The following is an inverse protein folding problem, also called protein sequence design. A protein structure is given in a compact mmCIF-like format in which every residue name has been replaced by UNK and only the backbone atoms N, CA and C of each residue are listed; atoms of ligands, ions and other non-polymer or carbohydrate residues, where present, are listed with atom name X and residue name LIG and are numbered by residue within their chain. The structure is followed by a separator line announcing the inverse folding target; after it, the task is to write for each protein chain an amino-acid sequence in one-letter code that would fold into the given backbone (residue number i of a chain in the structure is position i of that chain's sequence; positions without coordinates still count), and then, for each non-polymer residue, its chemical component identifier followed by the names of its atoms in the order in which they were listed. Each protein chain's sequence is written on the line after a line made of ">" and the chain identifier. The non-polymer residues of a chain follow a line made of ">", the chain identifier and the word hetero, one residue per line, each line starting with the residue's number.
data_IF_677672948372
#
_entry.id   IF_677672948372
#
_cell.length_a   1.000
_cell.length_b   1.000
_cell.length_c   1.000
_cell.angle_alpha   90.00
_cell.angle_beta   90.00
_cell.angle_gamma   90.00
#
_symmetry.space_group_name_H-M   'P 1'
#
loop_
_entity.id
_entity.type
_entity.pdbx_description
1 polymer ?
#
# COMPACT_ATOMS: atom_id res chain seq x y z
N UNK A 1 5.20 -8.36 -27.06
CA UNK A 1 5.55 -6.75 -27.19
C UNK A 1 4.70 -5.75 -26.01
N UNK A 2 3.63 -6.63 -25.84
CA UNK A 2 2.77 -6.07 -24.69
C UNK A 2 3.45 -6.12 -23.24
N UNK A 3 4.04 -7.26 -23.04
CA UNK A 3 4.96 -7.15 -21.54
C UNK A 3 6.13 -5.82 -21.39
N UNK A 4 6.22 -5.72 -22.34
CA UNK A 4 7.86 -4.22 -22.82
C UNK A 4 7.18 -3.20 -22.28
N UNK A 5 5.64 -3.12 -23.26
CA UNK A 5 4.91 -1.94 -22.33
C UNK A 5 4.30 -1.56 -21.26
N UNK A 6 3.82 -2.39 -21.27
CA UNK A 6 3.39 -2.85 -19.62
C UNK A 6 4.87 -2.29 -18.67
N UNK A 7 5.59 -3.11 -18.81
CA UNK A 7 7.05 -2.80 -18.00
C UNK A 7 7.18 -1.33 -18.11
N UNK A 8 7.20 -0.71 -19.14
CA UNK A 8 7.86 0.62 -19.41
C UNK A 8 6.82 1.52 -18.98
N UNK A 9 5.09 1.21 -18.90
CA UNK A 9 4.04 2.08 -18.51
C UNK A 9 4.43 2.19 -16.80
N UNK A 10 4.78 1.24 -16.35
CA UNK A 10 4.96 1.03 -15.01
C UNK A 10 5.89 1.60 -14.25
N UNK A 11 6.91 1.36 -14.78
CA UNK A 11 8.12 2.07 -14.15
C UNK A 11 8.24 3.25 -14.20
N UNK A 12 7.90 3.88 -15.53
CA UNK A 12 8.36 4.88 -16.06
C UNK A 12 7.43 6.18 -16.13
N UNK A 13 5.62 5.57 -16.36
CA UNK A 13 4.75 6.45 -15.95
C UNK A 13 4.51 6.55 -14.69
N UNK A 14 4.08 5.51 -13.95
CA UNK A 14 3.24 5.32 -12.86
C UNK A 14 4.66 5.07 -11.89
N UNK A 15 5.37 5.24 -11.98
CA UNK A 15 6.92 5.49 -11.24
C UNK A 15 6.39 3.94 -9.91
N UNK A 16 6.13 2.89 -10.10
CA UNK A 16 5.98 1.84 -9.50
C UNK A 16 7.03 1.09 -9.95
N UNK A 17 7.24 0.11 -8.33
CA UNK A 17 9.05 -0.79 -8.79
C UNK A 17 8.27 -2.10 -8.58
N UNK A 18 6.99 -2.22 -8.01
CA UNK A 18 6.32 -4.29 -7.95
C UNK A 18 4.56 -4.01 -8.62
N UNK A 19 4.86 -5.13 -9.12
CA UNK A 19 3.39 -5.52 -9.43
C UNK A 19 2.52 -5.98 -8.35
N UNK A 20 1.52 -5.45 -8.17
CA UNK A 20 0.62 -6.16 -7.48
C UNK A 20 -0.29 -7.45 -7.57
N UNK A 21 0.17 -8.43 -7.55
CA UNK A 21 -0.44 -10.03 -7.85
C UNK A 21 -1.65 -10.43 -6.89
N UNK A 22 -2.76 -11.54 -7.38
CA UNK A 22 -3.29 -12.48 -6.28
C UNK A 22 -4.50 -11.06 -6.38
N UNK A 23 -5.52 -11.71 -5.22
CA UNK A 23 -6.76 -11.20 -4.89
C UNK A 23 -7.25 -11.42 -3.16
N UNK A 24 -7.80 -10.19 -2.75
CA UNK A 24 -8.93 -10.38 -1.89
C UNK A 24 -9.88 -11.76 -1.56
N UNK A 25 -8.92 -12.12 -0.32
CA UNK A 25 -9.49 -13.68 0.27
C UNK A 25 -10.58 -13.09 1.37
N UNK A 26 -10.92 -11.80 1.57
CA UNK A 26 -12.16 -11.50 2.60
C UNK A 26 -11.68 -11.75 4.39
N UNK A 27 -9.97 -11.46 4.54
CA UNK A 27 -9.54 -12.18 5.56
C UNK A 27 -9.77 -11.22 6.90
N UNK A 28 -10.28 -10.25 6.93
CA UNK A 28 -10.71 -8.65 7.16
C UNK A 28 -9.05 -8.15 8.27
N UNK A 29 -8.00 -8.88 7.91
CA UNK A 29 -6.62 -8.17 8.94
C UNK A 29 -6.49 -6.44 8.31
N UNK A 30 -6.68 -6.20 7.14
CA UNK A 30 -6.34 -5.01 6.66
C UNK A 30 -7.41 -4.08 7.76
N UNK A 31 -8.39 -4.69 8.06
CA UNK A 31 -9.78 -3.71 8.42
C UNK A 31 -9.08 -3.24 9.94
N UNK A 32 -8.23 -4.25 10.79
CA UNK A 32 -8.15 -4.40 12.27
C UNK A 32 -7.09 -3.10 12.48
N UNK A 33 -6.02 -3.12 11.98
CA UNK A 33 -4.66 -2.04 12.12
C UNK A 33 -4.53 -1.04 10.96
N UNK A 34 -5.08 0.09 11.21
CA UNK A 34 -4.72 1.17 9.61
C UNK A 34 -3.83 2.09 10.03
N UNK A 35 -2.93 2.47 9.49
CA UNK A 35 -2.16 4.09 9.81
C UNK A 35 -2.94 4.76 8.26
N UNK A 36 -3.37 5.66 8.74
CA UNK A 36 -3.90 6.72 7.56
C UNK A 36 -2.32 7.67 7.38
N UNK A 37 -1.74 7.84 6.19
CA UNK A 37 -0.73 8.25 5.32
C UNK A 37 -1.66 9.63 4.69
N UNK A 38 -0.68 10.76 5.25
CA UNK A 38 -1.04 12.00 4.11
C UNK A 38 0.02 11.96 3.14
N UNK A 39 0.02 12.94 2.37
CA UNK A 39 0.65 13.21 1.33
C UNK A 39 2.51 13.54 2.39
N UNK A 40 2.20 13.27 3.50
CA UNK A 40 3.55 14.35 4.03
C UNK A 40 3.70 13.35 4.96
N UNK A 41 2.82 12.83 6.42
CA UNK A 41 3.08 12.15 7.12
C UNK A 41 1.94 11.73 7.80
N UNK A 42 2.18 10.73 8.89
CA UNK A 42 0.99 9.54 9.17
C UNK A 42 0.19 10.47 10.20
N UNK A 43 -0.78 10.01 10.37
CA UNK A 43 -1.59 11.18 11.43
C UNK A 43 -1.58 10.48 12.55
N UNK A 44 -1.36 11.68 13.56
CA UNK A 44 -1.41 11.47 14.51
C UNK A 44 -1.77 12.58 15.76
N UNK A 45 -2.81 13.35 15.48
CA UNK A 45 -3.70 14.18 15.75
C UNK A 45 -5.37 13.63 15.82
N UNK A 46 -6.09 13.42 16.46
CA UNK A 46 -7.48 13.17 16.25
C UNK A 46 -8.07 14.50 15.59
N UNK A 47 -7.56 15.19 15.85
CA UNK A 47 -8.12 16.67 14.62
C UNK A 47 -8.15 16.89 13.56
N UNK A 48 -6.78 16.81 13.34
CA UNK A 48 -6.54 16.65 11.96
C UNK A 48 -7.80 15.61 11.04
N UNK A 49 -7.50 13.85 11.85
CA UNK A 49 -8.41 12.86 11.72
C UNK A 49 -9.93 13.16 10.65
N UNK A 50 -10.91 14.42 12.50
CA UNK A 50 -11.77 14.52 12.40
C UNK A 50 -12.11 15.79 10.88
N UNK A 51 -10.92 16.20 10.33
CA UNK A 51 -10.95 16.83 8.97
C UNK A 51 -11.04 16.22 8.03
N UNK A 52 -10.23 15.09 7.74
CA UNK A 52 -10.16 14.15 6.99
C UNK A 52 -11.70 14.00 6.55
N UNK A 53 -12.11 13.33 7.54
CA UNK A 53 -13.58 12.35 7.45
C UNK A 53 -14.42 13.75 6.51
N UNK A 54 -14.60 14.74 6.03
CA UNK A 54 -15.05 15.46 5.11
C UNK A 54 -14.32 15.04 3.89
N UNK A 55 -13.60 14.80 3.45
CA UNK A 55 -12.74 14.62 2.18
C UNK A 55 -13.38 13.19 1.66
N UNK A 56 -13.67 12.33 2.47
CA UNK A 56 -13.87 10.98 1.77
C UNK A 56 -14.46 10.09 2.90
N UNK A 57 -15.50 9.59 2.32
CA UNK A 57 -16.59 8.73 3.11
C UNK A 57 -15.48 7.29 3.75
N UNK A 58 -14.42 7.18 2.89
CA UNK A 58 -13.52 5.95 3.93
C UNK A 58 -13.39 6.43 5.21
N UNK A 59 -12.96 7.48 5.70
CA UNK A 59 -12.36 8.19 7.04
C UNK A 59 -13.33 8.07 7.88
N UNK A 60 -15.12 7.79 7.73
CA UNK A 60 -16.23 8.21 8.15
C UNK A 60 -15.91 6.74 8.87
N UNK A 61 -15.35 5.59 8.27
CA UNK A 61 -15.50 4.23 8.65
C UNK A 61 -14.75 3.57 10.01
N UNK A 62 -13.44 5.04 9.98
CA UNK A 62 -12.65 4.60 10.15
C UNK A 62 -12.73 5.05 12.06
N UNK A 63 -12.20 4.46 13.33
CA UNK A 63 -12.14 4.47 14.57
C UNK A 63 -11.23 4.50 15.20
N UNK A 64 -10.65 5.34 15.44
CA UNK A 64 -9.39 5.08 16.66
C UNK A 64 -8.86 4.05 17.40
N UNK A 65 -8.32 3.81 17.55
CA UNK A 65 -8.09 2.62 18.82
C UNK A 65 -7.06 2.12 19.59
N UNK A 66 -6.31 2.95 18.70
CA UNK A 66 -4.28 2.74 19.51
C UNK A 66 -3.89 4.39 19.46
N UNK A 67 -2.32 4.73 19.31
CA UNK A 67 -1.64 5.47 19.19
C UNK A 67 -0.55 4.96 19.90
N UNK A 68 0.49 5.28 18.64
CA UNK A 68 1.74 4.78 18.99
C UNK A 68 2.74 5.65 18.52
N UNK A 69 4.46 5.25 18.70
CA UNK A 69 5.01 6.53 17.86
C UNK A 69 5.10 6.74 16.66
N UNK A 70 4.83 5.58 15.53
CA UNK A 70 4.25 6.06 14.09
C UNK A 70 2.99 7.01 14.29
N UNK A 71 2.08 6.96 14.69
CA UNK A 71 0.89 8.01 14.58
C UNK A 71 -0.61 6.92 15.47
N UNK A 72 -1.75 7.41 15.09
CA UNK A 72 -3.10 7.26 15.36
C UNK A 72 -2.88 5.50 14.64
N UNK A 73 -3.59 4.82 15.35
CA UNK A 73 -3.94 3.36 14.98
C UNK A 73 -5.53 3.36 14.49
N UNK A 74 -6.15 3.10 13.37
CA UNK A 74 -7.88 2.77 13.28
C UNK A 74 -8.25 1.42 13.32
N UNK A 75 -9.52 1.36 13.37
CA UNK A 75 -10.06 0.28 13.16
C UNK A 75 -11.38 -0.13 11.99
N UNK A 76 -11.71 -0.42 10.76
CA UNK A 76 -12.36 -0.30 10.08
C UNK A 76 -14.00 -0.80 11.12
N UNK A 77 -14.97 0.18 11.13
CA UNK A 77 -16.52 -0.35 11.57
C UNK A 77 -16.82 -1.29 10.62
N UNK A 78 -16.40 -1.51 9.68
CA UNK A 78 -17.59 -2.26 8.65
C UNK A 78 -16.77 -3.65 8.45
N UNK A 79 -15.40 -3.66 9.58
CA UNK A 79 -15.34 -5.23 9.50
C UNK A 79 -16.30 -6.06 10.73
N UNK A 80 -16.73 -7.46 10.81
CA UNK A 80 -17.81 -7.78 11.20
C UNK A 80 -16.93 -8.66 11.96
N UNK A 81 -17.09 -8.51 13.49
CA UNK A 81 -16.30 -9.34 14.57
C UNK A 81 -16.00 -10.96 14.72
N UNK A 82 -17.89 -11.40 14.12
CA UNK A 82 -18.14 -12.70 14.66
C UNK A 82 -17.49 -13.40 13.23
N UNK A 83 -17.47 -13.07 11.73
CA UNK A 83 -17.01 -13.48 10.27
C UNK A 83 -15.32 -13.05 9.91
N UNK A 84 -14.92 -11.79 10.37
CA UNK A 84 -14.09 -11.34 10.20
C UNK A 84 -13.70 -10.83 9.08
N UNK A 85 -15.32 -10.91 8.40
CA UNK A 85 -15.01 -10.48 6.73
C UNK A 85 -15.42 -8.66 6.79
N UNK A 86 -15.48 -8.44 5.60
CA UNK A 86 -16.09 -6.49 5.41
C UNK A 86 -17.68 -6.79 4.94
N UNK A 87 -18.24 -6.13 5.71
CA UNK A 87 -20.00 -6.16 5.70
C UNK A 87 -20.02 -5.48 4.38
N UNK A 88 -19.46 -4.33 3.84
CA UNK A 88 -19.78 -3.64 2.37
C UNK A 88 -18.76 -4.24 1.14
N UNK A 89 -18.08 -5.55 1.62
CA UNK A 89 -16.99 -5.69 0.63
C UNK A 89 -17.05 -5.59 -0.67
N UNK A 90 -18.63 -6.19 -1.54
CA UNK A 90 -18.62 -5.69 -2.89
C UNK A 90 -18.67 -3.83 -2.94
N UNK A 91 -19.27 -3.11 -2.12
CA UNK A 91 -19.64 -1.57 -2.16
C UNK A 91 -17.89 -1.11 -1.45
N UNK A 92 -17.05 -1.66 -0.77
CA UNK A 92 -15.83 -0.98 -0.57
C UNK A 92 -15.48 0.40 -1.45
N UNK A 93 -14.68 0.89 -0.72
CA UNK A 93 -14.18 2.20 -1.55
C UNK A 93 -13.11 2.29 -2.08
N UNK A 94 -12.51 2.77 -3.56
CA UNK A 94 -11.40 2.35 -4.22
C UNK A 94 -9.82 2.47 -3.56
N UNK A 95 -9.87 3.11 -1.84
CA UNK A 95 -8.93 2.96 -1.33
C UNK A 95 -8.96 1.34 -0.79
N UNK A 96 -10.13 0.91 -0.45
CA UNK A 96 -9.69 -0.51 -0.23
C UNK A 96 -9.93 -1.54 -1.21
N UNK A 97 -10.02 -0.99 -2.32
CA UNK A 97 -10.05 -1.61 -4.02
C UNK A 97 -8.78 -1.52 -4.22
N UNK A 98 -7.47 -0.67 -4.10
CA UNK A 98 -6.42 -0.06 -4.14
C UNK A 98 -5.55 -1.02 -3.45
N UNK A 99 -5.85 -1.61 -2.29
CA UNK A 99 -5.27 -2.38 -1.30
C UNK A 99 -4.36 -3.60 -1.65
N UNK A 100 -3.33 -3.65 -1.49
CA UNK A 100 -2.43 -3.54 -0.64
C UNK A 100 -1.58 -2.42 -1.74
N UNK A 101 -1.32 -1.35 -1.49
CA UNK A 101 0.05 -0.50 -2.11
C UNK A 101 1.39 -0.38 -1.89
N UNK A 102 2.26 -0.26 -2.34
CA UNK A 102 3.67 -0.40 -2.34
C UNK A 102 4.66 0.29 -1.10
N UNK A 103 3.44 1.20 -0.65
CA UNK A 103 3.77 2.42 0.42
C UNK A 103 4.12 1.76 1.23
N UNK A 104 3.29 0.83 1.49
CA UNK A 104 3.46 -0.18 3.07
C UNK A 104 4.63 -0.44 2.96
N UNK A 105 5.96 -1.00 2.01
CA UNK A 105 6.92 -1.43 2.14
C UNK A 105 7.89 -0.13 2.90
N UNK A 106 7.45 1.41 2.59
CA UNK A 106 7.74 2.37 2.55
C UNK A 106 8.04 2.62 4.25
N UNK A 107 6.44 2.15 5.21
CA UNK A 107 6.55 2.01 6.28
C UNK A 107 7.28 1.15 6.76
N UNK A 108 7.76 0.37 6.53
CA UNK A 108 8.34 -1.25 7.06
C UNK A 108 6.91 -2.16 7.23
N UNK A 109 6.16 -2.05 6.75
CA UNK A 109 4.76 -2.64 7.19
C UNK A 109 5.26 -4.07 5.75
N UNK A 110 4.55 -5.36 6.42
CA UNK A 110 4.26 -6.49 5.80
C UNK A 110 2.76 -6.62 5.57
N UNK A 111 2.84 -7.89 4.64
CA UNK A 111 1.89 -7.86 4.00
C UNK A 111 1.25 -9.42 5.20
N UNK A 112 -0.04 -9.58 5.75
CA UNK A 112 -0.19 -10.57 6.67
C UNK A 112 -0.04 -12.02 6.07
N UNK A 113 0.61 -13.03 6.75
CA UNK A 113 0.83 -13.95 5.84
C UNK A 113 0.18 -14.88 5.51
N UNK A 114 -1.19 -14.61 5.35
CA UNK A 114 -2.91 -15.45 4.99
C UNK A 114 -3.26 -14.26 4.06
N UNK A 115 -2.95 -13.62 3.66
CA UNK A 115 -2.88 -12.02 3.10
C UNK A 115 -2.95 -13.00 1.22
N UNK A 116 -4.41 -12.68 0.21
CA UNK A 116 -4.20 -13.00 -0.81
C UNK A 116 -3.71 -12.28 -2.11
N UNK A 117 -3.20 -11.46 -1.54
CA UNK A 117 -2.33 -9.78 -2.13
C UNK A 117 -0.81 -10.41 -2.38
N UNK A 118 -0.05 -9.96 -3.40
CA UNK A 118 1.34 -9.96 -3.77
C UNK A 118 2.07 -9.29 -3.97
N UNK A 119 3.47 -8.88 -3.67
CA UNK A 119 4.24 -8.05 -4.63
C UNK A 119 5.19 -8.87 -5.56
N UNK A 120 4.99 -8.67 -6.85
CA UNK A 120 6.24 -9.43 -7.22
C UNK A 120 7.46 -8.03 -8.09
N UNK A 121 8.47 -8.28 -7.73
CA UNK A 121 9.69 -6.76 -8.92
C UNK A 121 9.21 -6.85 -10.08
N UNK A 122 8.91 -5.53 -10.90
CA UNK A 122 8.57 -5.27 -12.04
C UNK A 122 10.26 -5.76 -13.00
N UNK A 123 11.04 -4.98 -11.84
CA UNK A 123 12.79 -6.10 -12.67
C UNK A 123 12.94 -6.66 -11.43
N UNK A 124 13.69 -7.63 -11.80
CA UNK A 124 14.36 -8.44 -11.16
C UNK A 124 15.82 -7.80 -10.44
N UNK A 125 16.29 -8.24 -9.32
CA UNK A 125 17.30 -7.94 -8.52
C UNK A 125 18.39 -8.15 -9.76
N UNK A 126 19.04 -9.67 -10.31
CA UNK A 126 19.79 -9.53 -11.35
C UNK A 126 19.62 -8.37 -12.31
N UNK A 127 18.50 -8.20 -12.73
CA UNK A 127 18.43 -6.75 -14.03
C UNK A 127 18.78 -6.04 -12.81
N UNK A 128 18.22 -5.09 -12.15
CA UNK A 128 18.85 -3.96 -11.26
C UNK A 128 20.34 -4.05 -11.34
N UNK A 129 20.86 -5.14 -10.90
CA UNK A 129 22.31 -5.13 -10.58
C UNK A 129 23.41 -5.14 -11.63
N UNK A 130 22.56 -5.42 -12.78
CA UNK A 130 23.87 -5.08 -13.94
C UNK A 130 23.63 -4.34 -14.70
N UNK A 131 21.91 -3.44 -14.30
CA UNK A 131 22.36 -2.25 -14.61
C UNK A 131 23.19 -0.87 -14.12
N UNK A 132 23.33 -1.09 -12.49
CA UNK A 132 23.66 -0.62 -11.49
C UNK A 132 25.23 -0.48 -12.26
N UNK A 133 25.77 -1.71 -12.64
CA UNK A 133 26.53 -2.33 -12.75
C UNK A 133 27.41 -1.41 -14.41
N UNK A 134 26.62 -1.65 -15.32
CA UNK A 134 27.20 -1.05 -16.18
C UNK A 134 26.75 0.95 -16.20
N UNK A 135 26.34 1.54 -15.44
CA UNK A 135 26.31 2.77 -14.70
C UNK A 135 27.62 3.40 -14.37
N UNK A 136 27.82 2.67 -13.05
CA UNK A 136 29.36 2.70 -12.56
C UNK A 136 30.60 2.42 -13.85
N UNK A 137 30.40 1.41 -14.49
CA UNK A 137 31.54 1.20 -15.72
C UNK A 137 31.84 2.17 -16.17
N UNK A 138 30.13 3.40 -16.81
CA UNK A 138 30.09 3.83 -17.95
C UNK A 138 30.92 5.53 -16.85
N UNK A 139 30.61 5.90 -15.64
CA UNK A 139 31.06 7.13 -14.84
C UNK A 139 32.23 6.78 -14.86
N UNK A 140 32.84 5.79 -14.35
CA UNK A 140 34.74 5.98 -14.33
C UNK A 140 35.08 5.54 -16.03
N UNK A 141 34.73 5.28 -16.60
CA UNK A 141 34.95 5.60 -18.40
C UNK A 141 35.41 7.15 -18.59
N UNK A 142 34.68 8.24 -18.06
CA UNK A 142 34.60 9.77 -17.86
C UNK A 142 35.47 10.55 -16.90
N UNK A 143 35.89 9.45 -16.26
CA UNK A 143 37.80 10.01 -15.01
C UNK A 143 38.62 9.97 -15.70
#
# INVERSE_FOLDING_TARGET
>A
MLEKLKKFFFLKILRRKYYRVGACKGCGRCCRKIYVKTSNHVIKDEKEFERLKFLHIFYTYLTVVDKDEIGLVFSCSNLDEETHKCKIHKKRPAICRRYPQEELFTMGGELSENCGYGFVPIESFAQVLTNEEKKQRKKHKFL
#
